data_IF_453482539803
#
_entry.id   IF_453482539803
#
_cell.length_a   1.000
_cell.length_b   1.000
_cell.length_c   1.000
_cell.angle_alpha   90.00
_cell.angle_beta   90.00
_cell.angle_gamma   90.00
#
_symmetry.space_group_name_H-M   'P 1'
#
loop_
_entity.id
_entity.type
_entity.pdbx_description
1 polymer ?
#
# COMPACT_ATOMS: atom_id res chain seq x y z
N UNK A 1 -15.78 -1.33 31.36
CA UNK A 1 -16.59 -2.48 31.12
C UNK A 1 -16.08 -2.73 29.36
N UNK A 2 -15.94 -4.08 28.95
CA UNK A 2 -15.28 -4.65 27.58
C UNK A 2 -16.51 -5.03 26.62
N UNK A 3 -16.71 -4.55 25.57
CA UNK A 3 -17.64 -4.73 24.68
C UNK A 3 -17.34 -5.10 23.34
N UNK A 4 -17.69 -6.29 22.94
CA UNK A 4 -17.63 -7.04 21.77
C UNK A 4 -18.24 -6.68 20.32
N UNK A 5 -16.59 -6.06 19.81
CA UNK A 5 -17.13 -5.15 18.34
C UNK A 5 -17.00 -6.24 16.74
N UNK A 6 -16.42 -6.60 17.05
CA UNK A 6 -15.84 -7.54 15.67
C UNK A 6 -14.89 -9.00 15.80
N UNK A 7 -15.26 -9.70 15.22
CA UNK A 7 -14.21 -11.14 15.18
C UNK A 7 -13.98 -11.12 13.87
N UNK A 8 -12.52 -11.31 13.01
CA UNK A 8 -11.31 -11.13 12.17
C UNK A 8 -10.18 -10.89 11.96
N UNK A 9 -9.22 -10.05 10.84
CA UNK A 9 -7.90 -9.99 10.99
C UNK A 9 -8.00 -8.61 11.32
N UNK A 10 -9.12 -7.75 10.64
CA UNK A 10 -9.27 -6.45 11.18
C UNK A 10 -10.34 -5.56 11.20
N UNK A 11 -10.56 -4.51 12.11
CA UNK A 11 -11.82 -3.70 12.46
C UNK A 11 -11.55 -2.66 11.84
N UNK A 12 -12.84 -2.32 11.15
CA UNK A 12 -13.26 -0.44 11.10
C UNK A 12 -14.26 0.25 12.34
N UNK A 13 -13.82 0.89 12.57
CA UNK A 13 -14.17 2.01 14.22
C UNK A 13 -14.88 2.86 13.32
N UNK A 14 -16.55 2.76 13.90
CA UNK A 14 -17.41 3.65 14.09
C UNK A 14 -17.72 5.28 14.82
N UNK A 15 -18.12 5.98 14.67
CA UNK A 15 -17.91 7.12 15.55
C UNK A 15 -18.47 6.87 16.92
N UNK A 16 -19.44 5.83 17.07
CA UNK A 16 -19.63 5.26 18.50
C UNK A 16 -18.14 4.78 18.95
N UNK A 17 -17.28 4.74 18.66
CA UNK A 17 -15.89 4.03 19.04
C UNK A 17 -15.08 5.45 19.65
N UNK A 18 -14.94 6.57 19.05
CA UNK A 18 -14.45 7.63 19.50
C UNK A 18 -14.16 7.06 21.09
N UNK A 19 -13.07 8.20 21.54
CA UNK A 19 -12.41 8.48 22.52
C UNK A 19 -12.82 6.69 23.58
N UNK A 20 -12.77 5.39 23.04
CA UNK A 20 -13.00 4.02 23.79
C UNK A 20 -11.29 4.04 23.98
N UNK A 21 -10.69 2.94 24.14
CA UNK A 21 -9.81 2.15 24.00
C UNK A 21 -10.35 0.65 23.21
N UNK A 22 -9.29 0.04 23.09
CA UNK A 22 -9.85 -1.33 21.95
C UNK A 22 -8.68 -2.03 22.57
N UNK A 23 -9.01 -3.47 22.70
CA UNK A 23 -8.64 -4.76 23.46
C UNK A 23 -8.88 -5.82 21.88
N UNK A 24 -8.02 -6.17 21.81
CA UNK A 24 -7.71 -7.30 21.04
C UNK A 24 -7.41 -8.50 21.71
N UNK A 25 -8.00 -9.47 21.52
CA UNK A 25 -8.14 -11.04 21.95
C UNK A 25 -7.85 -12.21 20.77
N UNK A 26 -6.57 -12.98 21.02
CA UNK A 26 -6.69 -13.73 20.03
C UNK A 26 -6.14 -15.18 20.52
N UNK A 27 -6.97 -16.44 20.31
CA UNK A 27 -6.61 -17.53 20.60
C UNK A 27 -5.74 -18.28 19.16
N UNK A 28 -4.65 -18.72 19.41
CA UNK A 28 -4.15 -19.21 18.43
C UNK A 28 -4.27 -20.50 18.06
N UNK A 29 -4.18 -21.03 17.22
CA UNK A 29 -4.55 -21.98 16.54
C UNK A 29 -3.24 -22.67 15.65
N UNK A 30 -2.91 -24.35 16.14
CA UNK A 30 -2.15 -24.73 14.76
C UNK A 30 -2.89 -25.12 13.34
N UNK A 31 -2.32 -26.36 12.43
CA UNK A 31 -2.44 -26.54 11.61
C UNK A 31 -3.56 -28.06 12.17
N UNK A 32 -3.09 -28.31 12.80
CA UNK A 32 -4.23 -29.71 13.32
C UNK A 32 -5.73 -28.84 14.19
N UNK A 33 -5.58 -27.75 14.18
CA UNK A 33 -6.75 -27.24 15.05
C UNK A 33 -6.88 -26.87 16.58
N UNK A 34 -5.43 -27.11 17.49
CA UNK A 34 -5.19 -26.64 18.73
C UNK A 34 -5.20 -25.58 18.93
N UNK A 35 -5.97 -25.44 19.89
CA UNK A 35 -5.60 -24.09 20.92
C UNK A 35 -4.11 -24.17 21.96
N UNK A 36 -3.48 -22.90 21.53
CA UNK A 36 -2.52 -22.12 22.29
C UNK A 36 -3.26 -21.88 23.18
N UNK A 37 -2.15 -20.48 23.74
CA UNK A 37 -2.53 -19.92 25.50
C UNK A 37 -3.44 -18.78 24.52
N UNK A 38 -4.84 -17.85 25.12
CA UNK A 38 -5.02 -16.77 24.51
C UNK A 38 -4.17 -15.41 25.01
N UNK A 39 -3.71 -14.93 23.77
CA UNK A 39 -2.77 -13.77 23.66
C UNK A 39 -4.31 -12.32 23.79
N UNK A 40 -4.00 -10.95 24.36
CA UNK A 40 -4.16 -10.21 24.56
C UNK A 40 -3.43 -8.55 24.90
N UNK A 41 -4.17 -8.16 24.10
CA UNK A 41 -3.68 -6.34 23.78
C UNK A 41 -4.41 -5.68 23.68
N UNK A 42 -4.07 -4.63 24.81
CA UNK A 42 -5.24 -3.26 24.97
C UNK A 42 -4.20 -2.00 24.19
N UNK A 43 -5.22 -1.35 23.41
CA UNK A 43 -4.06 0.07 22.43
C UNK A 43 -4.12 1.33 23.32
N UNK A 44 -2.50 1.20 23.45
CA UNK A 44 -2.03 2.57 24.38
C UNK A 44 -2.70 4.01 23.85
N UNK A 45 -3.39 3.97 22.79
CA UNK A 45 -4.30 5.36 22.66
C UNK A 45 -5.86 5.35 22.17
N UNK A 46 -6.25 6.15 22.74
CA UNK A 46 -7.93 5.94 22.55
C UNK A 46 -8.27 5.97 20.62
N UNK A 47 -9.31 5.91 20.20
CA UNK A 47 -9.87 6.07 19.05
C UNK A 47 -10.00 7.23 18.74
N UNK A 48 -9.17 8.28 17.68
CA UNK A 48 -9.83 9.81 17.87
C UNK A 48 -10.80 9.71 16.09
N UNK A 49 -11.62 11.06 16.19
CA UNK A 49 -12.52 11.18 14.94
C UNK A 49 -11.36 11.36 14.02
N UNK A 50 -11.93 10.65 12.81
CA UNK A 50 -12.02 10.35 11.11
C UNK A 50 -12.26 11.98 11.18
N UNK A 51 -11.55 12.56 10.19
CA UNK A 51 -11.67 13.98 9.51
C UNK A 51 -13.01 13.66 9.09
N UNK A 52 -13.40 14.77 8.68
CA UNK A 52 -14.87 14.70 7.69
C UNK A 52 -15.18 15.04 6.88
N UNK A 53 -14.30 15.84 5.91
CA UNK A 53 -14.07 16.71 4.78
C UNK A 53 -12.83 15.84 4.22
N UNK A 54 -12.78 14.73 3.71
CA UNK A 54 -11.82 13.82 3.07
C UNK A 54 -12.59 13.66 1.79
N UNK A 55 -11.39 13.97 0.53
CA UNK A 55 -11.80 13.97 -0.37
C UNK A 55 -12.22 12.94 -1.49
N UNK A 56 -11.40 11.50 -0.13
CA UNK A 56 -11.82 10.11 -0.55
C UNK A 56 -13.80 10.20 -0.57
N UNK A 57 -14.48 10.47 0.21
CA UNK A 57 -15.71 10.09 0.70
C UNK A 57 -16.74 10.91 -0.52
N UNK A 58 -16.44 11.74 -1.05
CA UNK A 58 -17.08 11.92 -2.64
C UNK A 58 -16.60 10.57 -3.55
N UNK A 59 -15.99 10.33 -3.65
CA UNK A 59 -15.18 9.20 -4.76
C UNK A 59 -15.80 8.06 -4.14
N UNK A 60 -16.04 7.67 -3.00
CA UNK A 60 -16.67 6.56 -2.10
C UNK A 60 -18.19 6.13 -2.48
N UNK A 61 -18.62 7.29 -3.17
CA UNK A 61 -20.17 7.35 -3.39
C UNK A 61 -20.21 7.00 -4.93
N UNK A 62 -19.02 7.35 -5.60
CA UNK A 62 -19.32 6.38 -7.13
C UNK A 62 -18.67 4.94 -7.02
N UNK A 63 -18.43 4.48 -5.94
CA UNK A 63 -17.69 3.11 -5.74
C UNK A 63 -18.25 2.06 -4.82
N UNK A 64 -19.50 2.40 -4.34
CA UNK A 64 -20.49 1.95 -3.62
C UNK A 64 -19.99 0.05 -3.22
N UNK A 65 -19.49 -0.18 -4.27
CA UNK A 65 -19.63 -2.11 -4.17
C UNK A 65 -18.44 -2.31 -5.29
N UNK A 66 -18.20 -3.63 -5.34
CA UNK A 66 -17.56 -3.94 -6.39
C UNK A 66 -18.26 -4.40 -7.33
N UNK A 67 -17.92 -4.23 -8.36
CA UNK A 67 -18.77 -4.86 -9.64
C UNK A 67 -19.15 -6.83 -9.27
N UNK A 68 -20.19 -6.82 -9.98
CA UNK A 68 -20.46 -8.48 -9.91
C UNK A 68 -19.20 -9.44 -10.70
N UNK A 69 -18.92 -10.23 -10.94
CA UNK A 69 -17.84 -11.24 -11.01
C UNK A 69 -18.22 -11.51 -12.39
N UNK A 70 -19.26 -11.39 -13.08
CA UNK A 70 -19.73 -11.60 -14.41
C UNK A 70 -19.83 -10.35 -15.15
N UNK A 71 -19.37 -9.54 -14.64
CA UNK A 71 -19.38 -7.67 -15.15
C UNK A 71 -17.85 -7.95 -16.38
N UNK A 72 -18.58 -6.59 -17.39
CA UNK A 72 -17.42 -6.56 -18.38
C UNK A 72 -16.54 -5.55 -17.75
N UNK A 73 -17.04 -5.25 -16.71
CA UNK A 73 -15.72 -3.85 -16.18
C UNK A 73 -15.34 -4.46 -15.09
N UNK A 74 -14.15 -3.86 -14.93
CA UNK A 74 -12.60 -3.53 -14.20
C UNK A 74 -12.64 -2.35 -13.76
N UNK A 75 -12.78 -2.15 -12.11
CA UNK A 75 -12.23 -0.86 -11.44
C UNK A 75 -10.29 -1.28 -10.87
N UNK A 76 -9.58 -0.28 -11.78
CA UNK A 76 -8.62 -0.06 -11.52
C UNK A 76 -8.22 0.94 -10.81
N UNK A 77 -7.12 0.99 -9.66
CA UNK A 77 -6.49 2.03 -9.10
C UNK A 77 -4.96 2.11 -9.12
N UNK A 78 -4.82 3.63 -9.55
CA UNK A 78 -3.11 3.70 -9.62
C UNK A 78 -3.19 4.83 -8.57
N UNK A 79 -1.69 4.60 -7.55
CA UNK A 79 -2.14 5.86 -6.28
C UNK A 79 -0.40 5.26 -6.25
N UNK A 80 0.40 6.59 -5.72
CA UNK A 80 1.17 6.66 -5.34
C UNK A 80 1.01 7.03 -4.03
N UNK A 81 1.47 6.46 -2.76
CA UNK A 81 1.00 6.80 -1.25
C UNK A 81 1.98 7.44 -0.73
N UNK A 82 2.78 8.36 -1.16
CA UNK A 82 4.19 8.70 -0.48
C UNK A 82 4.98 8.19 0.63
N UNK A 83 5.89 7.52 0.05
CA UNK A 83 6.79 6.84 1.32
C UNK A 83 7.05 7.45 2.39
N UNK A 84 6.88 6.96 3.83
CA UNK A 84 7.48 7.33 4.99
C UNK A 84 8.69 8.42 5.34
N UNK A 85 9.94 7.75 4.00
CA UNK A 85 11.50 8.11 4.17
C UNK A 85 11.57 9.40 3.62
N UNK A 86 10.31 9.79 2.52
CA UNK A 86 10.40 10.88 2.02
C UNK A 86 9.81 11.88 2.96
N UNK A 87 8.19 11.18 3.35
CA UNK A 87 7.86 12.28 4.28
C UNK A 87 8.46 13.01 5.76
N UNK A 88 9.28 12.01 6.37
CA UNK A 88 9.84 12.03 7.44
C UNK A 88 11.24 12.60 7.67
N UNK A 89 11.66 12.60 6.43
CA UNK A 89 13.02 13.38 6.40
C UNK A 89 13.64 14.24 6.71
N UNK A 90 14.39 15.13 7.50
CA UNK A 90 14.75 16.40 8.23
C UNK A 90 14.83 17.05 7.02
N UNK A 91 13.38 18.22 7.66
CA UNK A 91 12.98 19.21 6.83
C UNK A 91 12.16 19.14 5.68
N UNK A 92 12.17 18.01 5.40
CA UNK A 92 10.94 17.47 4.22
C UNK A 92 9.70 18.63 4.34
N UNK A 93 8.59 18.19 5.90
CA UNK A 93 7.78 18.41 6.12
C UNK A 93 7.93 20.55 6.24
N UNK A 94 8.66 21.09 6.17
CA UNK A 94 9.59 22.60 5.69
C UNK A 94 9.65 22.83 4.79
N UNK A 95 10.07 22.16 4.04
CA UNK A 95 10.24 22.56 2.76
C UNK A 95 9.38 22.25 1.26
N UNK A 96 9.06 20.79 1.33
CA UNK A 96 8.05 20.28 0.30
C UNK A 96 6.98 20.47 0.98
N UNK A 97 6.36 20.26 2.17
CA UNK A 97 5.39 20.06 2.58
C UNK A 97 4.37 21.16 3.97
N UNK A 98 5.02 22.37 3.60
CA UNK A 98 5.19 23.59 4.59
C UNK A 98 3.77 23.70 5.40
N UNK A 99 2.64 23.61 4.59
CA UNK A 99 1.16 23.60 4.55
C UNK A 99 0.67 22.84 5.61
N UNK A 100 1.66 21.30 5.47
CA UNK A 100 1.22 20.45 6.34
C UNK A 100 1.92 20.48 7.47
N UNK A 101 0.87 19.92 8.50
CA UNK A 101 1.67 19.93 10.45
C UNK A 101 1.80 18.46 10.09
N UNK A 102 3.08 18.40 10.73
CA UNK A 102 4.35 17.23 11.60
C UNK A 102 3.29 16.26 11.60
N UNK A 103 1.98 16.45 12.23
CA UNK A 103 1.51 15.10 12.82
C UNK A 103 0.27 14.90 11.56
N UNK A 104 0.20 15.42 10.87
CA UNK A 104 -0.58 14.84 9.43
C UNK A 104 0.54 14.02 8.52
N UNK A 105 1.55 14.33 8.60
CA UNK A 105 2.49 14.02 7.45
C UNK A 105 2.99 12.24 8.30
N UNK A 106 2.78 12.46 9.98
CA UNK A 106 3.47 10.33 10.29
C UNK A 106 2.51 9.63 9.90
N UNK A 107 3.19 8.80 9.38
CA UNK A 107 3.09 7.48 8.87
C UNK A 107 1.35 7.04 9.50
N UNK A 108 1.55 6.92 10.70
CA UNK A 108 0.90 6.43 11.50
C UNK A 108 -0.39 6.97 11.72
N UNK A 109 -0.53 8.45 11.13
CA UNK A 109 -2.15 8.74 10.89
C UNK A 109 -2.37 8.79 9.34
N UNK A 110 -1.08 8.93 8.38
CA UNK A 110 -1.36 8.28 7.07
C UNK A 110 -2.05 7.12 6.83
N UNK A 111 -1.96 6.19 7.19
CA UNK A 111 -2.09 4.34 6.95
C UNK A 111 -3.46 4.29 7.24
N UNK A 112 -4.36 4.59 8.14
CA UNK A 112 -5.75 4.38 8.26
C UNK A 112 -6.33 5.01 7.63
N UNK A 113 -5.64 6.34 7.21
CA UNK A 113 -6.67 6.96 5.61
C UNK A 113 -6.56 6.17 4.56
N UNK A 114 -5.54 5.90 4.13
CA UNK A 114 -4.67 5.28 3.08
C UNK A 114 -5.79 3.85 2.70
N UNK A 115 -6.03 3.26 4.15
CA UNK A 115 -6.23 1.84 4.23
C UNK A 115 -8.23 2.00 4.14
N UNK A 116 -8.74 3.16 4.59
CA UNK A 116 -9.87 3.18 3.97
C UNK A 116 -10.28 3.86 3.01
N UNK A 117 -9.29 4.27 1.84
CA UNK A 117 -9.51 5.18 0.71
C UNK A 117 -9.39 4.38 -0.44
N UNK A 118 -8.56 3.14 0.20
CA UNK A 118 -8.04 2.03 -0.73
C UNK A 118 -9.75 0.72 -0.50
N UNK A 119 -9.78 0.48 0.17
CA UNK A 119 -10.94 -0.24 0.78
C UNK A 119 -12.30 0.23 -0.14
N UNK A 120 -11.96 1.35 0.18
CA UNK A 120 -13.81 2.38 -0.01
C UNK A 120 -13.96 2.07 -1.54
N UNK A 121 -12.78 2.03 -2.21
CA UNK A 121 -13.23 2.10 -3.58
C UNK A 121 -13.70 0.79 -4.18
N UNK A 122 -13.36 -0.78 -3.47
CA UNK A 122 -13.82 -1.86 -4.08
C UNK A 122 -13.58 -2.20 -5.49
N UNK A 123 -12.25 -1.95 -5.65
CA UNK A 123 -11.03 -1.97 -7.27
C UNK A 123 -11.15 -3.96 -7.39
N UNK A 124 -10.75 -4.16 -8.30
CA UNK A 124 -10.30 -4.80 -8.80
C UNK A 124 -9.26 -5.25 -8.90
N UNK A 125 -8.25 -4.56 -9.37
CA UNK A 125 -6.91 -3.83 -9.20
C UNK A 125 -6.25 -2.88 -8.57
N UNK A 126 -5.02 -3.20 -7.53
CA UNK A 126 -4.71 -1.86 -6.79
C UNK A 126 -3.34 -1.88 -7.27
N UNK A 127 -2.81 -0.85 -7.68
CA UNK A 127 -1.51 -0.29 -8.66
C UNK A 127 -1.15 0.54 -7.07
N UNK A 128 -0.02 0.56 -6.80
CA UNK A 128 0.59 1.84 -5.76
C UNK A 128 2.15 2.10 -5.83
N UNK A 129 2.44 2.82 -5.95
CA UNK A 129 3.73 3.99 -6.17
C UNK A 129 4.23 4.29 -4.79
N UNK A 130 5.48 4.61 -4.62
CA UNK A 130 5.91 4.81 -3.16
C UNK A 130 5.55 3.53 -1.86
N UNK A 131 5.67 2.69 -1.97
CA UNK A 131 4.84 1.73 -0.97
C UNK A 131 6.25 1.61 0.00
N UNK A 132 6.30 1.89 0.97
CA UNK A 132 7.03 1.13 2.04
C UNK A 132 7.27 -0.26 2.37
N UNK A 133 8.40 -1.06 2.28
CA UNK A 133 8.20 -2.31 2.39
C UNK A 133 7.62 -2.63 4.11
N UNK A 134 7.99 -1.72 5.34
CA UNK A 134 7.57 -2.32 6.59
C UNK A 134 6.33 -2.31 6.27
N UNK A 135 5.28 -1.27 5.63
CA UNK A 135 4.00 -1.21 5.53
C UNK A 135 3.23 -2.01 4.52
N UNK A 136 4.06 -2.58 3.52
CA UNK A 136 3.42 -3.52 2.63
C UNK A 136 3.62 -4.79 3.35
N UNK A 137 4.20 -5.40 3.96
CA UNK A 137 4.78 -6.08 4.69
C UNK A 137 3.85 -6.77 6.25
N UNK A 138 3.51 -5.70 6.83
CA UNK A 138 3.05 -5.83 8.28
C UNK A 138 1.87 -5.67 8.25
N UNK A 139 1.41 -4.79 7.83
CA UNK A 139 -0.12 -3.80 7.68
C UNK A 139 -0.71 -4.20 6.05
N UNK A 140 -0.22 -3.67 4.77
CA UNK A 140 -0.82 -3.75 3.84
C UNK A 140 -1.27 -4.61 3.26
N UNK A 141 -0.45 -6.04 3.15
CA UNK A 141 -0.91 -7.18 2.31
C UNK A 141 -1.92 -7.98 3.25
N UNK A 142 -1.39 -8.11 4.54
CA UNK A 142 -2.70 -8.53 5.46
C UNK A 142 -4.33 -7.89 5.43
N UNK A 143 -4.01 -6.83 5.26
CA UNK A 143 -5.60 -6.44 5.08
C UNK A 143 -6.06 -6.45 4.21
N UNK A 144 -5.64 -6.17 3.11
CA UNK A 144 -5.88 -6.00 1.20
C UNK A 144 -5.99 -7.83 1.33
N UNK A 145 -5.76 -9.01 1.90
CA UNK A 145 -5.94 -10.22 1.64
C UNK A 145 -7.16 -10.46 2.33
N UNK A 146 -7.29 -10.09 3.66
CA UNK A 146 -8.17 -10.06 4.68
C UNK A 146 -9.58 -9.71 3.71
N UNK A 147 -9.35 -8.86 2.40
CA UNK A 147 -10.45 -8.28 1.97
C UNK A 147 -10.67 -8.90 0.10
N UNK A 148 -9.53 -10.41 0.58
CA UNK A 148 -9.94 -10.98 -1.07
C UNK A 148 -8.90 -10.67 -1.74
N UNK A 149 -8.13 -9.69 -1.69
CA UNK A 149 -6.82 -9.73 -2.72
C UNK A 149 -5.75 -9.93 -2.26
N UNK A 150 -5.10 -11.08 -3.44
CA UNK A 150 -3.79 -11.33 -3.30
C UNK A 150 -2.86 -10.17 -3.90
N UNK A 151 -1.58 -9.96 -3.63
CA UNK A 151 -0.26 -9.45 -3.95
C UNK A 151 0.80 -9.34 -4.30
N UNK A 152 1.65 -8.58 -4.99
CA UNK A 152 2.76 -8.54 -4.83
C UNK A 152 3.67 -7.30 -5.04
N UNK A 153 4.43 -7.62 -4.30
CA UNK A 153 5.44 -6.20 -3.84
C UNK A 153 6.76 -6.02 -4.50
N UNK A 154 7.55 -5.06 -4.88
CA UNK A 154 8.44 -4.85 -5.90
C UNK A 154 9.38 -3.47 -5.48
N UNK A 155 10.13 -4.74 -4.54
CA UNK A 155 11.41 -3.17 -3.75
C UNK A 155 12.16 -2.49 -5.41
N UNK A 156 12.67 -1.26 -5.43
CA UNK A 156 12.52 -0.36 -6.06
C UNK A 156 14.02 -0.56 -6.44
N UNK A 157 15.23 -0.63 -5.37
CA UNK A 157 16.49 -1.04 -5.06
C UNK A 157 16.87 -1.66 -4.18
N UNK A 158 18.24 -1.84 -3.56
CA UNK A 158 18.71 -2.73 -2.50
C UNK A 158 19.00 -1.94 -1.20
N UNK A 159 19.18 -0.48 -1.67
CA UNK A 159 19.25 0.59 -0.74
C UNK A 159 18.05 1.47 -0.35
N UNK A 160 17.12 1.23 -1.18
CA UNK A 160 15.75 2.22 -0.93
C UNK A 160 14.52 1.39 -0.30
N UNK A 161 13.52 1.63 0.90
CA UNK A 161 12.92 1.04 1.92
C UNK A 161 11.50 1.45 1.30
N UNK A 162 11.63 1.36 -0.30
CA UNK A 162 9.99 1.56 -1.13
C UNK A 162 10.51 0.94 -2.25
N UNK A 163 8.83 1.04 -2.76
CA UNK A 163 8.70 0.27 -4.01
C UNK A 163 7.13 0.06 -4.29
N UNK A 164 6.91 -0.76 -5.23
CA UNK A 164 5.95 -0.42 -6.16
C UNK A 164 4.71 -2.12 -5.67
N UNK A 165 3.92 -1.81 -5.00
CA UNK A 165 2.76 -3.08 -4.96
C UNK A 165 1.87 -3.00 -6.10
N UNK A 166 0.98 -4.22 -5.96
CA UNK A 166 0.06 -4.31 -7.07
C UNK A 166 -1.01 -5.92 -6.46
N UNK A 167 -2.15 -5.30 -6.29
CA UNK A 167 -3.28 -5.93 -5.49
C UNK A 167 -4.21 -6.42 -6.68
N UNK A 168 -4.39 -8.23 -6.35
CA UNK A 168 -5.45 -8.50 -7.53
C UNK A 168 -6.62 -9.04 -6.95
N UNK A 169 -8.01 -9.42 -7.16
CA UNK A 169 -9.17 -9.55 -6.49
C UNK A 169 -9.66 -10.89 -7.23
N UNK A 170 -10.08 -10.36 -8.43
CA UNK A 170 -11.13 -11.54 -8.78
C UNK A 170 -10.31 -12.01 -10.69
N UNK A 171 -8.51 -11.55 -10.36
CA UNK A 171 -7.87 -12.29 -11.16
C UNK A 171 -6.62 -13.69 -10.61
N UNK A 172 -5.80 -14.57 -11.30
CA UNK A 172 -5.05 -15.03 -11.66
C UNK A 172 -4.05 -14.70 -11.59
N UNK A 173 -2.85 -14.40 -10.84
CA UNK A 173 -1.41 -14.19 -11.77
C UNK A 173 -1.22 -15.20 -12.24
N UNK A 174 -0.99 -15.07 -13.48
CA UNK A 174 -0.50 -16.33 -14.53
C UNK A 174 1.13 -16.31 -14.62
N UNK A 175 1.81 -14.87 -14.76
CA UNK A 175 3.35 -14.97 -15.24
C UNK A 175 3.29 -13.34 -14.23
N UNK A 176 4.83 -13.49 -13.56
CA UNK A 176 5.13 -11.93 -12.77
C UNK A 176 6.39 -11.30 -13.86
N UNK A 177 6.84 -10.66 -14.22
CA UNK A 177 7.80 -10.09 -14.99
C UNK A 177 8.27 -8.59 -13.97
N UNK A 178 9.59 -8.18 -13.23
CA UNK A 178 9.94 -7.14 -12.50
C UNK A 178 11.36 -7.26 -13.38
N UNK A 179 11.58 -5.98 -13.49
CA UNK A 179 12.68 -5.44 -14.10
C UNK A 179 13.30 -4.07 -13.67
N UNK A 180 14.49 -4.01 -13.46
CA UNK A 180 15.10 -2.42 -13.22
C UNK A 180 15.45 -2.20 -14.41
N UNK A 181 14.67 -1.02 -14.96
CA UNK A 181 14.96 -0.06 -16.51
C UNK A 181 16.55 -0.02 -16.44
N UNK A 182 17.52 0.45 -15.73
CA UNK A 182 18.80 0.33 -16.15
C UNK A 182 19.17 -0.55 -15.97
N UNK A 183 19.09 -1.88 -15.45
CA UNK A 183 19.78 -3.28 -15.91
C UNK A 183 19.21 -3.55 -16.90
N UNK A 184 18.43 -3.55 -17.47
CA UNK A 184 17.37 -4.28 -18.65
C UNK A 184 17.65 -3.85 -19.51
N UNK A 185 18.16 -2.29 -19.62
CA UNK A 185 18.84 -1.72 -20.72
C UNK A 185 19.96 -1.82 -21.51
N UNK A 186 20.63 -2.44 -20.25
CA UNK A 186 22.18 -2.97 -20.62
C UNK A 186 22.29 -4.60 -21.27
N UNK A 187 21.16 -5.39 -20.90
CA UNK A 187 21.67 -6.64 -21.26
C UNK A 187 20.37 -6.97 -22.64
N UNK A 188 19.64 -6.01 -22.53
CA UNK A 188 18.41 -6.18 -23.58
C UNK A 188 18.84 -6.13 -24.91
N UNK A 189 19.12 -7.05 -26.13
CA UNK A 189 19.44 -7.21 -27.25
C UNK A 189 18.31 -6.13 -28.36
N UNK A 190 17.16 -6.65 -28.04
CA UNK A 190 16.07 -5.85 -28.59
C UNK A 190 16.27 -4.11 -28.49
N UNK A 191 16.84 -3.58 -27.36
CA UNK A 191 17.15 -2.14 -26.75
C UNK A 191 18.17 -2.11 -27.59
N UNK A 192 18.72 -2.49 -28.21
CA UNK A 192 20.15 -1.61 -29.08
C UNK A 192 20.07 -0.15 -29.37
N UNK A 193 19.20 -0.24 -30.12
CA UNK A 193 18.83 1.12 -30.72
C UNK A 193 18.61 2.51 -29.91
N UNK A 194 18.15 2.00 -28.97
CA UNK A 194 17.85 2.92 -28.00
C UNK A 194 19.40 3.06 -27.41
N UNK A 195 20.02 2.13 -26.54
CA UNK A 195 21.02 1.90 -26.10
C UNK A 195 21.81 2.80 -27.11
N UNK A 196 22.42 2.46 -28.37
CA UNK A 196 23.07 3.39 -29.17
C UNK A 196 22.24 4.84 -29.28
N UNK A 197 21.62 5.42 -29.36
CA UNK A 197 21.11 6.69 -29.32
C UNK A 197 21.34 7.55 -27.95
N UNK A 198 21.20 6.59 -27.00
CA UNK A 198 21.34 7.41 -25.90
C UNK A 198 23.17 7.39 -25.66
N UNK A 199 24.45 6.58 -25.88
CA UNK A 199 25.45 6.35 -26.12
C UNK A 199 26.35 8.11 -26.85
N UNK A 200 25.19 8.29 -28.05
CA UNK A 200 25.92 9.82 -28.45
C UNK A 200 25.52 11.05 -27.32
N UNK A 201 24.98 10.97 -26.22
CA UNK A 201 25.39 12.02 -25.37
C UNK A 201 25.49 11.16 -24.06
N UNK A 202 26.98 11.23 -23.60
CA UNK A 202 27.37 10.36 -22.43
C UNK A 202 26.71 10.94 -20.66
N UNK A 203 26.40 12.06 -20.44
CA UNK A 203 25.27 12.35 -19.29
C UNK A 203 24.13 11.53 -19.32
N UNK A 204 23.36 11.61 -20.70
CA UNK A 204 22.08 10.37 -20.47
C UNK A 204 22.43 9.55 -20.70
N UNK A 205 23.59 8.55 -21.30
CA UNK A 205 24.12 7.25 -21.16
C UNK A 205 24.01 7.05 -19.32
N UNK A 206 24.72 7.47 -18.86
CA UNK A 206 25.14 7.43 -17.58
C UNK A 206 23.97 7.86 -16.58
N UNK A 207 23.47 8.26 -16.69
CA UNK A 207 22.16 8.52 -16.35
C UNK A 207 20.92 7.82 -16.07
N UNK A 208 21.05 7.15 -17.30
CA UNK A 208 19.94 6.18 -17.66
C UNK A 208 20.15 4.62 -16.89
N UNK A 209 21.57 4.64 -17.09
CA UNK A 209 21.95 3.12 -16.45
C UNK A 209 21.74 2.93 -15.31
N UNK A 210 22.45 4.14 -14.44
CA UNK A 210 21.93 4.24 -13.19
C UNK A 210 21.17 4.59 -12.48
N UNK A 211 19.56 4.74 -13.20
CA UNK A 211 18.58 4.72 -12.90
C UNK A 211 18.14 3.63 -11.84
N UNK A 212 17.68 3.56 -10.88
CA UNK A 212 17.16 2.25 -9.88
C UNK A 212 15.46 2.34 -10.01
N UNK A 213 14.74 2.69 -11.08
CA UNK A 213 13.40 2.68 -11.57
C UNK A 213 12.94 1.27 -11.49
N UNK A 214 12.54 0.66 -10.91
CA UNK A 214 11.56 -0.62 -11.14
C UNK A 214 10.54 -0.63 -12.18
N UNK A 215 9.77 -1.84 -12.67
CA UNK A 215 8.77 -1.38 -13.82
C UNK A 215 8.03 -3.05 -13.32
N UNK A 216 7.21 -2.78 -12.92
CA UNK A 216 6.11 -4.33 -12.48
C UNK A 216 5.43 -4.53 -13.33
N UNK A 217 5.12 -5.94 -14.06
CA UNK A 217 4.12 -6.69 -15.38
C UNK A 217 3.83 -7.88 -13.86
N UNK A 218 2.44 -8.05 -14.17
CA UNK A 218 1.53 -8.79 -13.20
C UNK A 218 0.83 -9.28 -14.37
#
# INVERSE_FOLDING_TARGET
EWIHVHRGPFCIFGDEHINKFVRLTCLPRNSSLREGMLAEYTSKKRIIPCPTDLPMNRRHQLTKQYFPNDSNYIRLISYNILANGYASSTGAGETMYPYCSQEYLQHDYRKPLLLKELLGYHADIISLQECDTTFYERELSLILKANGYLGDFQIKSDNVREGEAIFYRTFISINSHSIKIGEYLRDAEHLENIRRRCALVSEINTHLLERNTAFQVR
#
